data_IF_291040775397
#
_entry.id   IF_291040775397
#
_cell.length_a   1.000
_cell.length_b   1.000
_cell.length_c   1.000
_cell.angle_alpha   90.00
_cell.angle_beta   90.00
_cell.angle_gamma   90.00
#
_symmetry.space_group_name_H-M   'P 1'
#
loop_
_entity.id
_entity.type
_entity.pdbx_description
1 polymer ?
#
# COMPACT_ATOMS: atom_id res chain seq x y z
N UNK A 1 4.77 9.69 13.75
CA UNK A 1 5.05 10.65 13.38
C UNK A 1 4.90 9.53 11.65
N UNK A 2 3.85 10.88 10.79
CA UNK A 2 4.12 10.17 9.39
C UNK A 2 5.17 10.55 8.77
N UNK A 3 5.86 9.35 8.09
CA UNK A 3 7.19 9.34 7.56
C UNK A 3 6.68 10.31 5.89
N UNK A 4 7.90 10.81 5.51
CA UNK A 4 7.73 11.17 3.54
C UNK A 4 7.01 10.71 2.94
N UNK A 5 7.10 9.40 2.71
CA UNK A 5 6.20 8.22 1.70
C UNK A 5 5.18 8.11 1.85
N UNK A 6 4.51 8.05 3.06
CA UNK A 6 3.20 8.29 3.60
C UNK A 6 2.71 9.43 2.70
N UNK A 7 3.04 10.37 3.89
CA UNK A 7 2.45 11.74 3.33
C UNK A 7 2.84 11.75 1.70
N UNK A 8 3.56 11.58 0.79
CA UNK A 8 3.42 12.01 -0.26
C UNK A 8 2.50 11.20 -1.54
N UNK A 9 2.14 9.69 -0.57
CA UNK A 9 0.80 8.70 -1.06
C UNK A 9 -0.16 9.47 -0.85
N UNK A 10 -0.36 9.47 -0.12
CA UNK A 10 -1.72 10.36 0.57
C UNK A 10 -2.15 11.39 -0.17
N UNK A 11 -0.90 12.78 0.17
CA UNK A 11 -1.34 14.08 -0.45
C UNK A 11 -1.63 13.75 -1.99
N UNK A 12 -0.84 12.74 -2.88
CA UNK A 12 -1.36 12.55 -4.15
C UNK A 12 -3.19 11.79 -4.16
N UNK A 13 -2.76 10.74 -3.90
CA UNK A 13 -4.25 10.75 -3.87
C UNK A 13 -5.37 11.31 -3.60
N UNK A 14 -5.58 12.28 -2.35
CA UNK A 14 -6.25 12.93 -2.29
C UNK A 14 -6.35 14.04 -3.25
N UNK A 15 -5.46 14.65 -3.85
CA UNK A 15 -5.45 15.67 -5.12
C UNK A 15 -6.05 15.02 -6.06
N UNK A 16 -5.64 13.30 -6.49
CA UNK A 16 -6.31 12.84 -7.54
C UNK A 16 -7.99 12.68 -7.38
N UNK A 17 -8.61 12.34 -6.27
CA UNK A 17 -9.70 12.24 -5.63
C UNK A 17 -10.29 13.94 -6.09
N UNK A 18 -9.65 14.58 -5.78
CA UNK A 18 -9.90 16.57 -5.82
C UNK A 18 -10.13 16.72 -7.21
N UNK A 19 -9.16 16.03 -8.29
CA UNK A 19 -9.39 16.79 -9.38
C UNK A 19 -10.04 16.13 -10.56
N UNK A 20 -9.95 15.01 -10.30
CA UNK A 20 -10.95 13.82 -11.62
C UNK A 20 -12.17 13.30 -10.46
N UNK A 21 -12.19 13.73 -9.63
CA UNK A 21 -13.70 13.36 -8.94
C UNK A 21 -13.64 11.88 -8.80
N UNK A 22 -12.65 11.15 -8.53
CA UNK A 22 -12.52 9.45 -8.35
C UNK A 22 -13.16 9.77 -6.92
N UNK A 23 -13.17 7.84 -6.06
CA UNK A 23 -13.14 7.54 -4.69
C UNK A 23 -12.60 6.98 -4.21
N UNK A 24 -11.28 6.88 -4.51
CA UNK A 24 -9.60 6.66 -3.92
C UNK A 24 -10.27 6.16 -1.92
N UNK A 25 -10.55 5.30 -1.42
CA UNK A 25 -10.69 5.57 -0.15
C UNK A 25 -9.32 5.23 0.93
N UNK A 26 -9.12 7.02 1.12
CA UNK A 26 -7.58 7.54 1.78
C UNK A 26 -7.22 6.53 3.07
N UNK A 27 -8.52 5.97 4.11
CA UNK A 27 -8.61 5.54 5.34
C UNK A 27 -7.83 3.95 5.04
N UNK A 28 -8.65 3.58 4.01
CA UNK A 28 -8.01 1.65 3.77
C UNK A 28 -6.69 1.60 3.31
N UNK A 29 -6.62 2.59 2.73
CA UNK A 29 -5.20 3.01 1.75
C UNK A 29 -4.21 3.23 3.39
N UNK A 30 -4.32 4.40 4.06
CA UNK A 30 -3.78 4.68 5.32
C UNK A 30 -3.67 3.24 6.34
N UNK A 31 -4.81 2.76 6.11
CA UNK A 31 -4.36 1.32 7.06
C UNK A 31 -3.37 0.03 6.05
N UNK A 32 -3.61 0.41 5.18
CA UNK A 32 -2.43 -0.66 4.36
C UNK A 32 -0.76 0.11 4.15
N UNK A 33 -0.65 1.26 5.01
CA UNK A 33 0.28 2.04 4.89
C UNK A 33 0.85 1.06 6.12
N UNK A 34 -0.01 1.34 6.87
CA UNK A 34 0.03 0.98 8.09
C UNK A 34 0.76 -0.89 8.39
N UNK A 35 -0.17 -1.67 7.80
CA UNK A 35 0.42 -2.94 7.42
C UNK A 35 1.75 -3.52 7.09
N UNK A 36 1.85 -2.63 6.16
CA UNK A 36 3.00 -2.50 5.33
C UNK A 36 4.27 -2.04 5.98
N UNK A 37 4.21 -1.08 6.84
CA UNK A 37 5.25 -0.75 7.94
C UNK A 37 5.60 -1.57 9.00
N UNK A 38 4.12 -2.04 9.64
CA UNK A 38 4.46 -3.07 10.80
C UNK A 38 5.19 -4.04 10.37
N UNK A 39 5.18 -5.14 9.05
CA UNK A 39 5.55 -6.04 8.84
C UNK A 39 6.66 -6.41 8.09
N UNK A 40 7.29 -4.75 7.24
CA UNK A 40 8.84 -4.30 7.02
C UNK A 40 9.58 -4.29 7.82
N UNK A 41 9.13 -3.43 8.88
CA UNK A 41 9.44 -2.59 10.02
C UNK A 41 11.32 -2.73 10.63
N UNK A 42 11.52 -4.37 10.20
CA UNK A 42 13.00 -4.34 10.85
C UNK A 42 13.75 -5.32 9.39
N UNK A 43 13.36 -4.86 8.25
CA UNK A 43 13.83 -4.99 6.72
C UNK A 43 14.43 -3.80 6.28
N UNK A 44 15.36 -3.89 5.56
CA UNK A 44 16.69 -2.27 4.89
C UNK A 44 16.11 -3.61 3.65
N UNK A 45 16.69 -2.27 2.77
CA UNK A 45 17.00 -2.37 1.39
C UNK A 45 18.42 -2.14 1.30
N UNK A 46 19.10 -2.76 0.56
CA UNK A 46 20.61 -2.41 -0.12
C UNK A 46 21.14 -1.40 0.38
N UNK A 47 20.30 0.15 -0.17
CA UNK A 47 20.25 1.56 -0.12
C UNK A 47 19.98 2.30 1.45
N UNK A 48 19.68 1.34 2.46
CA UNK A 48 19.60 1.71 3.70
C UNK A 48 18.43 1.74 4.25
N UNK A 49 17.61 1.99 3.06
CA UNK A 49 15.82 2.61 3.73
C UNK A 49 15.67 0.88 4.20
N UNK A 50 14.24 1.57 4.83
CA UNK A 50 13.54 0.94 5.92
C UNK A 50 12.59 0.26 4.07
N UNK A 51 12.03 -1.11 4.36
CA UNK A 51 11.65 -1.50 2.81
C UNK A 51 10.39 -1.49 2.64
N UNK A 52 9.62 -1.05 3.72
CA UNK A 52 8.02 -0.66 3.39
C UNK A 52 7.85 0.76 2.10
N UNK A 53 9.29 1.88 2.37
CA UNK A 53 9.55 2.72 1.54
C UNK A 53 9.28 2.02 -0.43
N UNK A 54 9.57 0.75 -0.59
CA UNK A 54 9.66 0.08 -1.79
C UNK A 54 8.15 0.21 -2.50
N UNK A 55 7.26 -0.65 -1.41
CA UNK A 55 5.68 -0.54 -1.67
C UNK A 55 5.18 0.12 -1.57
N UNK A 56 5.14 1.62 -1.38
CA UNK A 56 4.64 2.77 -1.36
C UNK A 56 4.51 4.01 -2.77
N UNK A 57 6.64 4.05 -2.92
CA UNK A 57 6.95 3.94 -4.50
C UNK A 57 6.18 3.22 -5.73
N UNK A 58 5.79 2.28 -4.94
CA UNK A 58 5.18 1.45 -6.55
C UNK A 58 4.07 2.04 -6.35
N UNK A 59 3.47 1.94 -5.31
CA UNK A 59 1.56 2.25 -4.70
C UNK A 59 1.50 3.99 -5.66
N UNK A 60 2.85 4.43 -5.40
CA UNK A 60 2.72 6.26 -6.11
C UNK A 60 2.83 5.91 -7.31
N UNK A 61 3.37 5.31 -8.19
CA UNK A 61 3.13 5.20 -9.58
C UNK A 61 2.20 4.32 -9.94
N UNK A 62 1.93 3.23 -9.45
CA UNK A 62 0.31 2.52 -9.93
C UNK A 62 -0.93 3.68 -9.73
N UNK A 63 -0.52 4.20 -8.47
CA UNK A 63 -1.94 6.09 -9.06
C UNK A 63 -2.01 7.02 -10.21
N UNK A 64 -0.90 6.67 -10.79
CA UNK A 64 -1.03 7.10 -12.39
C UNK A 64 -1.27 6.79 -13.36
N UNK A 65 -2.19 5.21 -13.00
CA UNK A 65 -2.51 4.48 -14.17
C UNK A 65 -4.35 3.98 -13.57
N UNK A 66 -4.11 3.47 -11.55
CA UNK A 66 -5.42 3.39 -11.75
C UNK A 66 -6.08 3.91 -10.22
N UNK A 67 -7.19 4.15 -9.90
CA UNK A 67 -7.80 5.16 -9.05
C UNK A 67 -8.43 4.29 -8.53
N UNK A 68 -8.49 2.79 -8.48
CA UNK A 68 -9.38 2.04 -7.54
C UNK A 68 -8.80 1.83 -6.10
N UNK A 69 -9.24 2.16 -5.23
CA UNK A 69 -8.64 1.70 -3.36
C UNK A 69 -8.23 0.24 -3.58
N UNK A 70 -8.51 -0.66 -4.62
CA UNK A 70 -8.20 -2.01 -4.28
C UNK A 70 -6.70 -2.21 -5.06
N UNK A 71 -6.38 -1.95 -6.36
CA UNK A 71 -5.23 -1.52 -6.50
C UNK A 71 -3.94 -1.11 -6.24
N UNK A 72 -4.42 0.17 -5.81
CA UNK A 72 -3.45 0.68 -4.66
C UNK A 72 -2.85 0.03 -3.34
N UNK A 73 -4.19 -0.59 -3.02
CA UNK A 73 -4.01 -1.55 -1.66
C UNK A 73 -2.83 -2.62 -1.72
N UNK A 74 -3.10 -3.37 -2.97
CA UNK A 74 -2.52 -4.20 -3.28
C UNK A 74 -0.97 -3.93 -4.12
N UNK A 75 -1.16 -2.70 -4.18
CA UNK A 75 0.36 -2.07 -4.79
C UNK A 75 0.90 -2.01 -3.36
N UNK A 76 0.67 -1.44 -2.15
CA UNK A 76 1.10 -1.34 -0.89
C UNK A 76 1.61 -2.58 -0.16
N UNK A 77 0.77 -3.74 -0.59
CA UNK A 77 0.96 -5.25 0.47
C UNK A 77 1.71 -5.96 -0.77
N UNK A 78 1.86 -6.06 -2.15
CA UNK A 78 2.33 -7.16 -2.60
C UNK A 78 3.68 -7.88 -1.84
N UNK A 79 5.06 -7.17 -1.77
CA UNK A 79 5.79 -8.02 -1.30
C UNK A 79 5.30 -8.84 0.35
N UNK A 80 4.33 -8.32 0.94
CA UNK A 80 3.71 -8.89 2.26
C UNK A 80 4.28 -10.22 2.78
N UNK A 81 3.17 -10.99 1.15
CA UNK A 81 3.04 -12.28 1.81
C UNK A 81 4.68 -13.12 0.98
N UNK A 82 5.47 -12.75 0.29
CA UNK A 82 6.57 -13.00 0.35
C UNK A 82 7.83 -13.21 1.41
N UNK A 83 7.93 -11.68 1.63
CA UNK A 83 8.76 -11.16 2.59
C UNK A 83 8.29 -11.33 4.00
N UNK A 84 7.53 -11.36 4.45
CA UNK A 84 7.27 -10.94 6.07
C UNK A 84 6.03 -12.53 6.39
N UNK A 85 5.69 -11.85 7.85
CA UNK A 85 4.89 -13.15 8.63
C UNK A 85 3.25 -12.61 7.80
N UNK A 86 2.42 -11.81 7.49
CA UNK A 86 1.45 -11.15 6.79
C UNK A 86 1.00 -12.60 6.43
N UNK A 87 -0.24 -13.09 6.22
CA UNK A 87 -0.67 -14.10 5.98
C UNK A 87 -2.22 -13.58 5.26
N UNK A 88 -2.18 -14.25 3.80
CA UNK A 88 -3.27 -14.22 2.81
C UNK A 88 -4.90 -14.01 3.60
N UNK A 89 -5.22 -15.20 4.76
CA UNK A 89 -6.23 -14.68 5.61
C UNK A 89 -6.11 -13.28 6.54
N UNK A 90 -5.22 -12.83 6.89
CA UNK A 90 -5.05 -11.60 7.71
C UNK A 90 -5.62 -10.40 6.73
N UNK A 91 -5.14 -10.71 5.30
CA UNK A 91 -5.04 -9.47 4.52
C UNK A 91 -6.56 -9.37 4.06
N UNK A 92 -7.09 -11.03 3.88
CA UNK A 92 -8.99 -11.06 3.63
C UNK A 92 -9.83 -10.41 4.63
N UNK A 93 -9.07 -10.57 6.04
CA UNK A 93 -9.88 -10.35 7.12
C UNK A 93 -10.09 -8.78 6.93
N UNK A 94 -8.84 -8.46 7.18
CA UNK A 94 -8.61 -6.31 7.39
C UNK A 94 -9.04 -5.93 5.74
N UNK A 95 -8.43 -6.40 4.67
CA UNK A 95 -8.98 -5.49 3.69
C UNK A 95 -9.89 -6.16 2.29
N UNK A 96 -10.00 -7.53 2.59
CA UNK A 96 -11.00 -7.75 1.68
C UNK A 96 -10.81 -9.45 1.02
N UNK A 97 -11.61 -9.93 0.68
CA UNK A 97 -11.02 -10.91 -0.18
C UNK A 97 -10.54 -11.21 -1.43
N UNK A 98 -11.05 -9.73 -2.44
CA UNK A 98 -10.75 -9.51 -3.21
C UNK A 98 -9.07 -9.17 -3.98
N UNK A 99 -9.04 -8.39 -2.60
CA UNK A 99 -7.12 -7.79 -2.04
C UNK A 99 -6.54 -8.97 -1.83
N UNK A 100 -6.62 -9.86 -1.37
CA UNK A 100 -6.01 -10.87 -0.96
C UNK A 100 -6.04 -11.60 -2.02
N UNK A 101 -6.71 -11.87 -3.43
CA UNK A 101 -6.53 -12.92 -3.95
C UNK A 101 -5.23 -12.09 -4.94
N UNK A 102 -5.32 -10.57 -5.00
CA UNK A 102 -4.53 -9.81 -5.68
C UNK A 102 -3.51 -9.80 -5.11
N UNK A 103 -3.26 -10.15 -3.66
CA UNK A 103 -1.68 -9.79 -3.39
C UNK A 103 -1.39 -11.11 -3.81
N UNK A 104 -1.69 -12.80 -4.09
CA UNK A 104 -1.34 -13.49 -3.96
C UNK A 104 -0.40 -13.79 -5.59
N UNK A 105 -1.38 -12.83 -6.38
CA UNK A 105 -1.18 -13.04 -7.86
C UNK A 105 -0.23 -11.85 -7.97
N UNK A 106 0.17 -10.89 -7.38
CA UNK A 106 1.06 -10.26 -7.33
C UNK A 106 2.67 -10.14 -7.57
#
# INVERSE_FOLDING_TARGET
MIDFYSESLINKLFRTNVRFNTKIDLDRVEKAILYAKKYHSQQKRDTGELYYTHPLKVAYMVSDHSFKTDTIITAILHDTLEDTKLTKERISYEFGGNIAEQVLAA
#
